data_IF_222038862244
#
_entry.id   IF_222038862244
#
_cell.length_a   1.000
_cell.length_b   1.000
_cell.length_c   1.000
_cell.angle_alpha   90.00
_cell.angle_beta   90.00
_cell.angle_gamma   90.00
#
_symmetry.space_group_name_H-M   'P 1'
#
loop_
_entity.id
_entity.type
_entity.pdbx_description
1 polymer ?
#
# COMPACT_ATOMS: atom_id res chain seq x y z
N UNK A 1 -23.72 -0.05 -8.37
CA UNK A 1 -23.60 1.87 -8.00
C UNK A 1 -22.31 2.04 -8.57
N UNK A 2 -22.69 3.41 -9.41
CA UNK A 2 -21.31 3.55 -10.10
C UNK A 2 -20.26 4.26 -8.89
N UNK A 3 -19.51 3.40 -9.34
CA UNK A 3 -18.18 3.58 -8.79
C UNK A 3 -17.77 5.41 -9.74
N UNK A 4 -17.43 6.33 -7.95
CA UNK A 4 -16.95 7.76 -9.27
C UNK A 4 -16.00 7.66 -9.15
N UNK A 5 -14.73 8.14 -10.42
CA UNK A 5 -13.64 8.26 -10.20
C UNK A 5 -13.32 8.84 -9.59
N UNK A 6 -12.04 8.26 -9.24
CA UNK A 6 -11.36 9.58 -8.15
C UNK A 6 -11.30 11.01 -8.98
N UNK A 7 -11.35 11.10 -9.72
CA UNK A 7 -11.22 12.26 -10.75
C UNK A 7 -13.03 12.96 -10.53
N UNK A 8 -13.72 12.66 -10.13
CA UNK A 8 -15.45 12.81 -9.69
C UNK A 8 -15.32 13.33 -8.10
N UNK A 9 -14.61 13.14 -7.50
CA UNK A 9 -14.24 13.27 -5.73
C UNK A 9 -13.90 14.78 -5.54
N UNK A 10 -15.07 15.71 -4.72
CA UNK A 10 -14.53 17.11 -4.27
C UNK A 10 -13.28 17.09 -3.43
N UNK A 11 -12.38 18.31 -3.73
CA UNK A 11 -11.72 18.30 -2.64
C UNK A 11 -11.18 18.07 -1.25
N UNK A 12 -11.98 17.57 -0.53
CA UNK A 12 -12.86 17.41 0.65
C UNK A 12 -12.60 15.93 0.91
N UNK A 13 -13.49 15.60 -0.53
CA UNK A 13 -13.41 13.80 -0.17
C UNK A 13 -12.32 13.10 -0.26
N UNK A 14 -11.43 13.77 -1.55
CA UNK A 14 -10.02 13.31 -1.92
C UNK A 14 -9.15 13.21 -0.88
N UNK A 15 -9.34 14.27 -0.22
CA UNK A 15 -8.15 14.49 1.13
C UNK A 15 -8.98 12.89 2.50
N UNK A 16 -10.18 12.89 2.43
CA UNK A 16 -10.70 11.79 3.17
C UNK A 16 -10.00 10.79 3.04
N UNK A 17 -9.91 10.28 1.06
CA UNK A 17 -9.28 9.12 1.00
C UNK A 17 -8.16 9.21 0.98
N UNK A 18 -7.18 9.87 0.92
CA UNK A 18 -5.73 10.10 1.26
C UNK A 18 -5.45 9.72 2.49
N UNK A 19 -6.14 10.41 3.37
CA UNK A 19 -6.60 10.05 5.10
C UNK A 19 -6.20 8.44 5.38
N UNK A 20 -7.38 7.94 4.64
CA UNK A 20 -7.30 6.59 4.72
C UNK A 20 -6.59 5.46 3.87
N UNK A 21 -5.80 6.24 2.57
CA UNK A 21 -4.79 5.59 2.16
C UNK A 21 -3.61 5.51 2.64
N UNK A 22 -3.35 6.47 4.07
CA UNK A 22 -1.91 6.66 4.94
C UNK A 22 -2.04 5.54 5.76
N UNK A 23 -2.61 5.05 6.87
CA UNK A 23 -2.92 3.69 7.93
C UNK A 23 -2.67 3.03 7.09
N UNK A 24 -2.99 2.27 5.67
CA UNK A 24 -2.89 1.33 4.58
C UNK A 24 -1.44 1.45 4.56
N UNK A 25 -0.73 2.40 4.24
CA UNK A 25 0.48 2.57 3.73
C UNK A 25 1.78 2.17 4.85
N UNK A 26 1.38 2.60 6.28
CA UNK A 26 2.15 2.65 7.53
C UNK A 26 2.00 0.81 7.76
N UNK A 27 0.85 0.35 7.56
CA UNK A 27 0.24 -0.83 8.07
C UNK A 27 1.38 -1.54 7.32
N UNK A 28 1.13 -1.66 5.67
CA UNK A 28 1.66 -2.33 4.74
C UNK A 28 3.19 -2.25 4.62
N UNK A 29 3.84 -1.58 5.43
CA UNK A 29 5.58 -1.14 5.73
C UNK A 29 6.01 -2.55 6.62
N UNK A 30 4.70 -2.09 7.59
CA UNK A 30 5.38 -3.16 9.07
C UNK A 30 5.03 -4.52 8.71
N UNK A 31 4.02 -5.01 7.86
CA UNK A 31 4.13 -6.31 7.24
C UNK A 31 4.73 -6.57 6.44
N UNK A 32 5.83 -5.68 5.59
CA UNK A 32 6.47 -6.02 4.36
C UNK A 32 7.82 -6.40 5.31
N UNK A 33 8.37 -5.71 6.86
CA UNK A 33 9.54 -5.42 7.91
C UNK A 33 8.96 -6.68 8.31
N UNK A 34 8.06 -7.25 8.60
CA UNK A 34 7.85 -8.77 9.10
C UNK A 34 8.05 -9.98 8.28
N UNK A 35 7.35 -9.96 7.05
CA UNK A 35 7.84 -11.02 6.46
C UNK A 35 9.23 -10.97 5.89
N UNK A 36 10.18 -10.05 5.82
CA UNK A 36 11.16 -9.80 5.46
C UNK A 36 12.08 -10.35 7.00
N UNK A 37 11.95 -10.35 7.86
CA UNK A 37 12.40 -10.97 9.28
C UNK A 37 11.66 -12.42 8.69
N UNK A 38 10.87 -12.67 8.71
CA UNK A 38 10.56 -14.42 8.55
C UNK A 38 11.62 -15.10 7.57
N UNK A 39 11.41 -14.01 6.16
CA UNK A 39 12.51 -14.67 5.23
C UNK A 39 14.25 -14.82 5.45
N UNK A 40 14.41 -13.99 6.83
CA UNK A 40 16.14 -13.97 6.98
C UNK A 40 16.00 -15.07 8.40
N UNK A 41 14.85 -14.81 9.08
CA UNK A 41 14.72 -16.35 10.08
C UNK A 41 14.73 -17.34 9.39
N UNK A 42 14.34 -17.97 8.32
CA UNK A 42 13.80 -19.01 7.11
C UNK A 42 15.99 -19.36 6.96
N UNK A 43 16.02 -18.44 6.39
CA UNK A 43 17.74 -18.35 5.99
C UNK A 43 18.59 -19.18 7.38
N UNK A 44 18.43 -18.51 8.10
CA UNK A 44 19.43 -18.61 9.49
C UNK A 44 18.86 -20.55 9.86
N UNK A 45 18.03 -20.86 9.97
CA UNK A 45 17.57 -21.98 9.93
C UNK A 45 17.39 -22.94 9.00
N UNK A 46 18.18 -22.80 7.98
CA UNK A 46 18.05 -23.76 6.86
C UNK A 46 16.97 -24.00 6.49
N UNK A 47 16.00 -23.09 6.31
CA UNK A 47 14.48 -23.75 6.38
C UNK A 47 14.28 -23.35 4.40
N UNK A 48 14.89 -22.66 3.51
CA UNK A 48 14.85 -21.74 2.87
C UNK A 48 14.10 -23.04 1.70
N UNK A 49 12.92 -22.92 1.55
CA UNK A 49 11.74 -23.61 0.54
C UNK A 49 10.26 -22.93 0.47
N UNK A 50 9.36 -23.49 0.32
CA UNK A 50 8.31 -22.99 0.13
C UNK A 50 7.58 -22.22 1.05
N UNK A 51 8.23 -22.22 2.59
CA UNK A 51 7.74 -21.35 3.14
C UNK A 51 8.57 -20.10 3.03
N UNK A 52 9.56 -19.70 2.27
CA UNK A 52 9.59 -18.33 1.57
C UNK A 52 8.85 -17.67 0.63
N UNK A 53 8.14 -18.79 -0.11
CA UNK A 53 7.38 -18.34 -1.25
C UNK A 53 5.79 -17.87 -0.84
N UNK A 54 5.52 -18.30 0.30
CA UNK A 54 4.55 -17.21 1.09
C UNK A 54 4.24 -15.90 1.63
N UNK A 55 5.84 -16.16 2.09
CA UNK A 55 5.80 -14.25 2.39
C UNK A 55 6.26 -13.27 1.23
N UNK A 56 7.13 -14.15 -0.05
CA UNK A 56 7.39 -13.52 -1.03
C UNK A 56 6.35 -13.08 -1.74
N UNK A 57 5.22 -14.12 -1.79
CA UNK A 57 3.87 -14.27 -2.59
C UNK A 57 2.88 -12.60 -1.94
N UNK A 58 2.88 -12.36 -1.01
CA UNK A 58 2.67 -11.47 -0.20
C UNK A 58 2.76 -10.06 -0.20
N UNK A 59 4.42 -9.94 0.31
CA UNK A 59 5.05 -8.86 -0.50
C UNK A 59 5.14 -8.74 -1.99
N UNK A 60 4.76 -9.25 -2.41
CA UNK A 60 4.43 -8.99 -4.59
C UNK A 60 2.79 -8.35 -4.00
N UNK A 61 1.72 -8.95 -3.37
CA UNK A 61 0.29 -8.53 -3.55
C UNK A 61 0.50 -7.17 -3.28
N UNK A 62 1.20 -6.84 -1.87
CA UNK A 62 1.02 -5.75 -1.19
C UNK A 62 1.73 -4.62 -2.02
N UNK A 63 2.90 -4.70 -2.67
CA UNK A 63 3.80 -3.95 -3.66
C UNK A 63 2.83 -3.01 -4.62
N UNK A 64 2.23 -4.51 -5.20
CA UNK A 64 1.38 -3.91 -6.27
C UNK A 64 0.00 -3.93 -6.41
N UNK A 65 -0.31 -3.40 -4.95
CA UNK A 65 -1.81 -3.01 -4.41
C UNK A 65 -2.08 -1.69 -5.57
N UNK A 66 -3.56 -1.09 -5.29
CA UNK A 66 -4.21 -1.07 -6.44
C UNK A 66 -4.08 0.27 -6.87
N UNK A 67 -4.28 0.34 -8.14
CA UNK A 67 -3.53 1.53 -9.13
C UNK A 67 -4.13 2.88 -8.77
N UNK A 68 -5.16 3.25 -7.98
CA UNK A 68 -6.09 3.60 -7.28
C UNK A 68 -4.89 4.52 -6.14
N UNK A 69 -3.84 4.25 -5.99
CA UNK A 69 -2.91 4.80 -5.30
C UNK A 69 -2.19 6.51 -5.83
N UNK A 70 -1.86 5.26 -7.07
CA UNK A 70 -0.75 6.64 -8.02
C UNK A 70 -1.80 7.60 -8.47
N UNK A 71 -3.23 7.21 -9.06
CA UNK A 71 -3.75 8.28 -9.28
C UNK A 71 -4.45 9.18 -8.27
N UNK A 72 -5.05 9.19 -7.25
CA UNK A 72 -5.24 9.65 -6.10
C UNK A 72 -4.11 10.67 -6.20
N UNK A 73 -2.64 9.82 -5.82
CA UNK A 73 -1.43 11.09 -5.81
C UNK A 73 -1.25 11.89 -6.85
N UNK A 74 -1.84 11.33 -8.19
CA UNK A 74 -1.46 12.28 -9.35
C UNK A 74 -2.69 13.31 -8.89
N UNK A 75 -4.01 13.58 -8.84
CA UNK A 75 -5.37 14.21 -8.78
C UNK A 75 -4.54 15.11 -7.61
N UNK A 76 -4.20 14.64 -6.29
CA UNK A 76 -3.90 15.68 -5.41
C UNK A 76 -2.62 16.52 -5.71
N UNK A 77 -1.46 16.30 -6.16
CA UNK A 77 -0.41 16.75 -7.43
C UNK A 77 -1.38 18.26 -8.21
N UNK A 78 -1.88 17.71 -8.82
CA UNK A 78 -2.74 18.39 -10.09
C UNK A 78 -3.43 19.40 -9.46
N UNK A 79 -3.90 19.25 -8.18
CA UNK A 79 -5.26 20.24 -7.48
C UNK A 79 -4.40 21.00 -6.37
N UNK A 80 -3.03 20.48 -6.03
CA UNK A 80 -2.28 21.28 -5.19
C UNK A 80 -2.64 20.96 -3.69
N UNK A 81 -3.83 19.98 -3.48
CA UNK A 81 -3.99 19.75 -2.25
C UNK A 81 -2.78 18.83 -1.19
N UNK A 82 -2.28 19.84 -0.38
CA UNK A 82 -1.24 19.52 0.36
C UNK A 82 -1.96 18.74 1.46
N UNK A 83 -1.15 16.92 1.40
CA UNK A 83 -1.80 16.35 2.42
C UNK A 83 -1.62 17.02 3.95
N UNK A 84 -2.71 17.05 4.83
CA UNK A 84 -2.66 17.28 6.18
C UNK A 84 -1.52 16.33 6.53
N UNK A 85 -0.28 16.51 7.42
CA UNK A 85 0.40 16.07 7.89
C UNK A 85 -0.50 14.86 9.25
#
# INVERSE_FOLDING_TARGET
MKEKELSDLTDEELLLEAKKAKPSAITNALLIGFLIGIIAYSIMVNSVGLFTLIPLFFIYKLVNGPKDTKELERLMKERNLKNPQ
#
